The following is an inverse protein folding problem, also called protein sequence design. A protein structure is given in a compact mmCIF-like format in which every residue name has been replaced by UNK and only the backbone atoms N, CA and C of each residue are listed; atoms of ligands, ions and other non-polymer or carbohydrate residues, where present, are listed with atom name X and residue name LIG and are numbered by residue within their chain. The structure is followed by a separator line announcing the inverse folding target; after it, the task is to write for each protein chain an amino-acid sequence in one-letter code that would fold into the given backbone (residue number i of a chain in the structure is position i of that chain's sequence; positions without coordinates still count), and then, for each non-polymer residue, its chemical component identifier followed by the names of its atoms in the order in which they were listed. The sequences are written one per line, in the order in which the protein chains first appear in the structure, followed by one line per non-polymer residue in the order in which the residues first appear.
data_IF_687246407517
#
_entry.id   IF_687246407517
#
_cell.length_a   1.000
_cell.length_b   1.000
_cell.length_c   1.000
_cell.angle_alpha   90.00
_cell.angle_beta   90.00
_cell.angle_gamma   90.00
#
_symmetry.space_group_name_H-M   'P 1'
#
loop_
_entity.id
_entity.type
_entity.pdbx_description
1 polymer ?
#
# COMPACT_ATOMS: atom_id res chain seq x y z
N UNK A 1 11.60 15.29 1.30
CA UNK A 1 10.23 14.33 1.77
C UNK A 1 10.13 13.47 1.06
N UNK A 2 10.55 12.21 2.30
CA UNK A 2 10.76 11.31 2.15
C UNK A 2 9.51 10.15 2.30
N UNK A 3 8.42 10.32 1.13
CA UNK A 3 7.32 9.91 1.27
C UNK A 3 7.19 8.43 1.00
N UNK A 4 7.76 7.65 0.48
CA UNK A 4 8.34 6.50 -0.33
C UNK A 4 8.61 5.46 1.42
N UNK A 5 7.83 4.44 1.54
CA UNK A 5 7.69 2.80 0.86
C UNK A 5 7.11 2.22 1.64
N UNK A 6 5.76 3.15 2.68
CA UNK A 6 5.50 2.04 3.38
C UNK A 6 4.14 1.75 3.72
N UNK A 7 3.12 2.22 2.68
CA UNK A 7 1.80 2.05 2.21
C UNK A 7 1.18 0.51 1.84
N UNK A 8 2.21 -0.64 1.54
CA UNK A 8 2.26 -1.45 0.29
C UNK A 8 1.11 -2.83 0.58
N UNK A 9 1.13 -3.14 2.22
CA UNK A 9 1.25 -4.56 2.52
C UNK A 9 -0.20 -5.39 2.62
N UNK A 10 -1.36 -4.64 2.58
CA UNK A 10 -2.52 -4.81 3.70
C UNK A 10 -3.29 -4.55 2.67
N UNK A 11 -3.46 -3.67 1.44
CA UNK A 11 -4.67 -3.35 0.55
C UNK A 11 -4.97 -4.21 -0.35
N UNK A 12 -3.69 -5.54 -0.06
CA UNK A 12 -4.91 -6.80 -0.85
C UNK A 12 -5.70 -7.19 0.20
N UNK A 13 -5.77 -7.10 1.15
CA UNK A 13 -6.51 -8.47 2.32
C UNK A 13 -7.61 -7.53 2.34
N UNK A 14 -7.72 -6.57 2.11
CA UNK A 14 -9.05 -5.63 2.18
C UNK A 14 -9.92 -5.45 1.63
N UNK A 15 -9.81 -5.42 0.20
CA UNK A 15 -10.35 -5.41 -1.22
C UNK A 15 -11.08 -6.89 -1.40
N UNK A 16 -10.39 -7.70 -1.21
CA UNK A 16 -10.35 -9.21 -2.03
C UNK A 16 -11.15 -10.18 -1.16
N UNK A 17 -11.37 -9.65 0.51
CA UNK A 17 -12.19 -10.39 1.61
C UNK A 17 -13.75 -10.54 1.52
N UNK A 18 -14.02 -10.88 0.45
CA UNK A 18 -15.18 -11.44 0.84
C UNK A 18 -15.67 -12.58 1.38
N UNK A 19 -14.90 -12.41 2.60
CA UNK A 19 -15.25 -13.54 3.77
C UNK A 19 -16.67 -14.07 4.44
N UNK A 20 -17.19 -15.09 4.20
CA UNK A 20 -18.12 -15.05 4.98
C UNK A 20 -17.46 -15.83 6.22
N UNK A 21 -16.54 -15.38 6.77
CA UNK A 21 -15.91 -15.47 7.72
C UNK A 21 -16.60 -15.05 9.10
N UNK A 22 -17.30 -15.07 9.45
CA UNK A 22 -18.61 -14.81 10.53
C UNK A 22 -17.06 -15.48 11.76
N UNK A 23 -16.72 -14.48 12.54
CA UNK A 23 -15.78 -15.32 13.59
C UNK A 23 -16.85 -15.28 14.49
N UNK A 24 -16.58 -16.59 15.41
CA UNK A 24 -17.74 -17.15 15.82
C UNK A 24 -18.03 -16.75 17.18
N UNK A 25 -17.64 -15.57 17.53
CA UNK A 25 -17.32 -14.63 18.75
C UNK A 25 -18.49 -13.45 18.33
N UNK A 26 -18.89 -12.78 17.40
CA UNK A 26 -19.68 -11.92 17.37
C UNK A 26 -20.57 -12.19 15.74
N UNK A 27 -21.63 -11.12 15.78
CA UNK A 27 -22.72 -11.20 15.40
C UNK A 27 -22.37 -11.50 13.26
N UNK A 28 -23.12 -12.65 12.90
CA UNK A 28 -22.80 -13.13 11.70
C UNK A 28 -22.90 -11.64 10.44
N UNK A 29 -23.08 -10.79 10.87
CA UNK A 29 -23.27 -9.24 9.51
C UNK A 29 -21.99 -8.81 10.05
N UNK A 30 -20.70 -9.03 10.95
CA UNK A 30 -19.58 -8.21 10.75
C UNK A 30 -18.88 -9.59 10.51
N UNK A 31 -17.85 -9.04 9.40
CA UNK A 31 -16.17 -9.24 9.25
C UNK A 31 -15.54 -8.63 9.89
N UNK A 32 -14.53 -9.79 10.66
CA UNK A 32 -13.13 -9.15 11.29
C UNK A 32 -11.99 -9.55 10.73
N UNK A 33 -10.83 -8.75 10.64
CA UNK A 33 -9.79 -9.52 9.65
C UNK A 33 -8.44 -8.99 10.64
N UNK A 34 -7.43 -9.39 10.88
CA UNK A 34 -6.50 -8.72 11.49
C UNK A 34 -5.30 -9.50 10.70
N UNK A 35 -3.85 -8.56 10.99
CA UNK A 35 -2.77 -9.47 11.01
C UNK A 35 -1.46 -8.89 11.28
N UNK A 36 -0.20 -9.95 11.23
CA UNK A 36 1.17 -9.05 11.85
C UNK A 36 2.10 -9.99 10.74
N UNK A 37 2.75 -8.84 10.43
CA UNK A 37 3.83 -9.11 9.32
C UNK A 37 5.27 -9.13 9.67
N UNK A 38 6.29 -9.47 10.00
CA UNK A 38 7.80 -9.00 10.00
C UNK A 38 8.34 -9.14 8.76
N UNK A 39 8.98 -8.64 8.04
CA UNK A 39 9.42 -7.98 6.77
C UNK A 39 11.24 -7.83 7.27
N UNK A 40 11.72 -8.35 5.93
CA UNK A 40 12.88 -8.58 6.18
C UNK A 40 13.56 -8.58 4.70
N UNK A 41 14.55 -7.48 4.27
CA UNK A 41 14.78 -6.74 2.67
C UNK A 41 16.03 -6.03 3.04
N UNK A 42 15.90 -5.17 1.67
CA UNK A 42 17.23 -4.36 1.38
C UNK A 42 17.45 -3.43 2.78
N UNK A 43 16.58 -2.94 2.88
CA UNK A 43 16.23 -1.53 3.96
C UNK A 43 15.67 -1.80 5.46
N UNK A 44 16.47 -2.99 5.73
CA UNK A 44 16.30 -3.64 6.96
C UNK A 44 15.08 -4.75 7.46
N UNK A 45 15.00 -4.94 8.71
CA UNK A 45 13.89 -5.97 9.48
C UNK A 45 13.05 -4.39 10.11
N UNK A 46 11.54 -4.54 10.12
CA UNK A 46 10.08 -3.99 10.37
C UNK A 46 8.84 -5.01 10.70
N UNK A 47 8.30 -4.92 11.57
CA UNK A 47 7.46 -4.99 12.02
C UNK A 47 5.78 -4.43 11.72
N UNK A 48 5.07 -5.09 10.65
CA UNK A 48 4.08 -4.56 10.31
C UNK A 48 2.46 -5.11 11.10
N UNK A 49 1.39 -4.08 11.47
CA UNK A 49 0.21 -5.12 11.38
C UNK A 49 -1.02 -4.22 11.30
N UNK A 50 -1.95 -4.76 10.70
CA UNK A 50 -3.58 -4.39 10.93
C UNK A 50 -4.37 -5.44 11.58
N UNK A 51 -5.90 -3.86 11.84
CA UNK A 51 -6.73 -4.58 12.41
C UNK A 51 -8.15 -4.26 11.53
N UNK A 52 -8.68 -5.01 10.95
CA UNK A 52 -9.88 -4.72 9.59
C UNK A 52 -11.45 -4.96 10.56
N UNK A 53 -12.80 -4.14 10.44
CA UNK A 53 -13.74 -4.26 10.55
C UNK A 53 -14.67 -3.78 9.51
N UNK A 54 -15.85 -5.27 8.92
CA UNK A 54 -16.51 -4.82 7.64
C UNK A 54 -18.17 -5.55 8.36
N UNK A 55 -18.56 -4.51 7.56
CA UNK A 55 -20.34 -4.76 8.05
C UNK A 55 -20.66 -4.84 6.64
N UNK A 56 -22.40 -6.11 6.94
CA UNK A 56 -22.82 -6.54 5.54
C UNK A 56 -23.30 -5.53 4.63
N UNK A 57 -23.90 -4.02 5.30
CA UNK A 57 -24.29 -2.63 4.52
C UNK A 57 -22.82 -2.05 4.04
N UNK A 58 -22.04 -2.54 3.87
CA UNK A 58 -20.94 -2.03 3.18
C UNK A 58 -19.74 -0.80 3.98
N UNK A 59 -20.47 -0.36 5.39
CA UNK A 59 -19.51 0.26 6.00
C UNK A 59 -18.26 -0.74 6.63
N UNK A 60 -17.24 0.13 6.40
CA UNK A 60 -15.70 -0.42 6.79
C UNK A 60 -15.22 0.24 7.52
N UNK A 61 -13.86 -0.02 8.85
CA UNK A 61 -13.04 0.32 8.84
C UNK A 61 -11.45 -0.18 9.46
N UNK A 62 -10.95 0.30 9.37
CA UNK A 62 -9.77 -0.44 9.49
C UNK A 62 -8.65 0.32 10.37
N UNK A 63 -7.48 -0.22 11.11
CA UNK A 63 -6.32 0.77 11.89
C UNK A 63 -5.40 -0.21 11.24
N UNK A 64 -3.80 0.26 10.93
CA UNK A 64 -3.01 -0.55 10.49
C UNK A 64 -1.58 0.47 11.47
N UNK A 65 -0.72 -0.35 11.82
CA UNK A 65 0.74 0.17 11.62
C UNK A 65 1.86 -0.27 11.09
N UNK A 66 2.43 0.25 10.99
CA UNK A 66 3.83 -0.17 9.84
C UNK A 66 5.47 0.81 10.45
N UNK A 67 6.38 0.25 10.10
CA UNK A 67 8.15 0.56 9.87
C UNK A 67 8.04 0.83 12.17
N UNK A 68 7.53 -0.56 12.37
CA UNK A 68 8.26 -0.30 13.88
C UNK A 68 9.35 -1.50 13.97
N UNK A 69 10.38 -0.94 13.77
CA UNK A 69 11.67 -1.54 13.46
C UNK A 69 12.73 -0.77 14.63
N UNK A 70 13.84 -0.77 14.83
CA UNK A 70 15.06 -0.62 15.56
C UNK A 70 16.06 0.86 14.61
N UNK A 71 15.54 1.41 13.61
CA UNK A 71 15.94 2.55 12.96
C UNK A 71 15.36 3.77 13.81
N UNK A 72 16.56 4.38 13.92
CA UNK A 72 16.07 6.29 14.74
C UNK A 72 15.88 7.38 13.58
N UNK A 73 16.36 6.41 12.47
CA UNK A 73 15.46 7.64 11.35
C UNK A 73 14.10 7.47 10.86
N UNK A 74 13.87 6.26 10.80
CA UNK A 74 12.28 5.94 10.61
C UNK A 74 11.52 5.97 11.88
N UNK A 75 9.96 6.85 11.22
CA UNK A 75 9.04 6.57 11.90
C UNK A 75 7.70 5.50 12.01
N UNK A 76 7.55 5.50 13.13
CA UNK A 76 6.23 4.05 13.16
C UNK A 76 4.67 5.01 12.30
N UNK A 77 4.85 4.53 11.74
CA UNK A 77 3.41 4.49 10.67
C UNK A 77 1.87 4.36 11.80
N UNK A 78 1.03 5.11 11.95
CA UNK A 78 -0.32 4.58 11.92
C UNK A 78 -1.46 5.14 10.93
N UNK A 79 -2.21 4.44 10.84
CA UNK A 79 -3.37 4.89 9.68
C UNK A 79 -4.51 4.16 10.12
N UNK A 80 -5.38 4.89 9.78
CA UNK A 80 -6.69 4.57 10.35
C UNK A 80 -7.91 5.39 8.91
N UNK A 81 -8.91 4.14 9.10
CA UNK A 81 -9.46 4.71 7.85
C UNK A 81 -10.84 4.22 8.53
N UNK A 82 -11.88 5.03 7.82
CA UNK A 82 -13.69 4.82 7.71
C UNK A 82 -14.28 4.61 6.67
N UNK A 83 -14.56 3.58 5.68
CA UNK A 83 -15.80 4.44 4.43
C UNK A 83 -16.35 2.99 4.05
N UNK A 84 -17.13 3.69 2.72
CA UNK A 84 -18.46 2.69 2.46
C UNK A 84 -17.90 1.85 1.29
N UNK A 85 -18.22 0.73 0.72
CA UNK A 85 -17.89 -0.13 -0.40
C UNK A 85 -19.17 -0.68 -1.02
N UNK A 86 -19.68 -0.59 -1.73
CA UNK A 86 -20.93 -1.37 -2.60
C UNK A 86 -19.99 -1.93 -4.23
N UNK A 87 -20.81 -3.07 -4.15
CA UNK A 87 -21.11 -3.64 -5.47
C UNK A 87 -22.25 -2.58 -6.01
N UNK A 88 -21.99 -2.59 -7.55
CA UNK A 88 -23.02 -2.28 -8.33
C UNK A 88 -23.00 -2.61 -9.60
N UNK A 89 -22.50 -3.60 -10.08
CA UNK A 89 -22.80 -4.11 -11.06
C UNK A 89 -21.51 -5.77 -10.78
N UNK A 90 -21.85 -6.57 -11.98
CA UNK A 90 -20.98 -8.23 -11.73
C UNK A 90 -19.49 -7.34 -11.88
N UNK A 91 -18.73 -8.06 -10.96
CA UNK A 91 -16.95 -7.77 -10.92
C UNK A 91 -17.07 -6.38 -10.58
N UNK A 92 -17.51 -5.30 -10.04
CA UNK A 92 -17.66 -3.68 -9.61
C UNK A 92 -17.96 -3.52 -8.41
N UNK A 93 -17.51 -3.23 -8.24
CA UNK A 93 -17.24 -2.98 -6.32
C UNK A 93 -16.22 -1.55 -6.73
N UNK A 94 -17.29 -0.13 -5.93
CA UNK A 94 -16.93 0.86 -6.05
C UNK A 94 -17.04 1.71 -4.22
N UNK A 95 -16.23 2.25 -4.19
CA UNK A 95 -15.90 2.58 -2.32
C UNK A 95 -15.36 3.70 -2.41
N UNK A 96 -15.13 4.36 -1.08
CA UNK A 96 -14.58 5.57 -0.50
C UNK A 96 -14.88 6.36 0.87
N UNK A 97 -13.89 6.79 1.67
CA UNK A 97 -14.48 7.21 2.50
C UNK A 97 -13.21 8.18 3.08
N UNK A 98 -12.45 8.29 4.65
CA UNK A 98 -12.04 9.27 4.91
C UNK A 98 -10.52 8.33 5.77
N UNK A 99 -9.62 8.63 5.20
CA UNK A 99 -8.28 8.11 6.29
C UNK A 99 -7.49 9.28 6.77
N UNK A 100 -6.78 8.98 7.58
CA UNK A 100 -5.69 9.39 8.64
C UNK A 100 -4.81 8.85 8.94
N UNK A 101 -3.63 9.38 8.17
CA UNK A 101 -1.96 8.54 8.64
C UNK A 101 -1.45 9.66 9.36
N UNK A 102 -0.54 9.15 10.85
CA UNK A 102 -0.13 9.92 11.55
C UNK A 102 1.22 9.20 11.21
N UNK A 103 2.05 9.78 11.25
CA UNK A 103 3.93 9.20 11.60
C UNK A 103 4.02 10.11 13.26
N UNK A 104 4.72 8.77 14.09
CA UNK A 104 5.04 8.99 15.48
C UNK A 104 6.08 10.50 15.73
N UNK A 105 6.65 11.22 14.83
CA UNK A 105 7.28 12.41 14.94
C UNK A 105 7.01 13.27 13.92
N UNK A 106 5.99 13.52 13.49
CA UNK A 106 5.54 14.20 11.54
C UNK A 106 4.04 14.37 11.57
N UNK A 107 4.12 14.88 10.65
CA UNK A 107 2.58 16.07 10.65
C UNK A 107 1.37 14.89 10.36
N UNK A 108 0.30 14.98 10.38
CA UNK A 108 -0.73 14.17 10.47
C UNK A 108 -1.99 14.47 8.93
N UNK A 109 -1.80 13.54 8.27
CA UNK A 109 -2.40 13.58 6.88
C UNK A 109 -3.44 13.13 6.96
N UNK A 110 -4.36 13.79 6.42
CA UNK A 110 -5.89 13.57 6.39
C UNK A 110 -6.48 13.40 5.45
N UNK A 111 -6.74 12.29 4.68
CA UNK A 111 -7.07 12.10 3.44
C UNK A 111 -8.65 11.91 2.87
N UNK A 112 -9.37 12.06 1.89
CA UNK A 112 -10.42 11.44 1.11
C UNK A 112 -9.81 10.41 0.50
N UNK A 113 -10.52 9.47 0.58
CA UNK A 113 -10.18 8.42 -0.91
C UNK A 113 -11.39 7.80 -1.56
N UNK A 114 -11.68 7.22 -2.72
CA UNK A 114 -12.13 7.00 -3.49
C UNK A 114 -11.51 5.91 -4.39
N UNK A 115 -12.24 4.86 -4.76
CA UNK A 115 -11.71 3.74 -5.51
C UNK A 115 -12.73 2.55 -5.49
N UNK A 116 -11.84 1.50 -6.19
CA UNK A 116 -12.75 0.28 -6.45
C UNK A 116 -12.08 -0.78 -7.41
N UNK A 117 -12.91 -1.98 -7.59
CA UNK A 117 -12.08 -2.72 -8.19
C UNK A 117 -13.19 -3.47 -9.57
N UNK A 118 -12.58 -3.58 -10.61
CA UNK A 118 -13.21 -4.29 -11.83
C UNK A 118 -12.66 -5.10 -12.44
N UNK A 119 -12.99 -6.58 -11.81
CA UNK A 119 -12.72 -7.56 -12.31
C UNK A 119 -11.14 -7.92 -11.79
N UNK A 120 -10.00 -8.02 -12.53
CA UNK A 120 -8.52 -8.15 -12.08
C UNK A 120 -7.91 -6.57 -11.63
N UNK A 121 -8.50 -5.87 -11.46
CA UNK A 121 -8.37 -4.43 -11.83
C UNK A 121 -8.36 -3.82 -10.20
N UNK A 122 -7.57 -3.14 -9.54
CA UNK A 122 -8.35 -2.27 -8.61
C UNK A 122 -7.49 -0.86 -8.15
N UNK A 123 -8.41 -0.27 -7.90
CA UNK A 123 -7.57 1.35 -8.30
C UNK A 123 -8.17 2.36 -7.24
N UNK A 124 -7.40 2.90 -6.32
CA UNK A 124 -7.22 3.96 -5.38
C UNK A 124 -7.06 5.73 -5.83
N UNK A 125 -7.64 6.36 -5.42
CA UNK A 125 -7.18 7.93 -5.63
C UNK A 125 -7.51 8.18 -4.12
N UNK A 126 -6.15 8.84 -3.43
CA UNK A 126 -6.27 9.99 -1.77
C UNK A 126 -5.97 11.35 -2.25
N UNK A 127 -6.64 11.67 -1.82
CA UNK A 127 -6.77 13.47 -1.21
C UNK A 127 -6.80 13.90 -0.41
N UNK A 128 -5.32 14.50 0.07
CA UNK A 128 -4.99 15.27 1.13
C UNK A 128 -6.77 16.70 1.58
N UNK A 129 -6.69 17.02 2.63
CA UNK A 129 -7.69 17.81 2.54
C UNK A 129 -6.84 19.29 2.85
N UNK A 130 -5.49 19.52 2.82
CA UNK A 130 -4.90 20.75 3.57
C UNK A 130 -3.38 20.90 2.20
N UNK A 131 -4.27 20.81 0.68
CA UNK A 131 -2.84 21.01 -0.22
C UNK A 131 -2.02 20.29 -0.12
N UNK A 132 -2.47 18.92 0.10
CA UNK A 132 -1.36 17.90 0.15
C UNK A 132 -1.53 17.27 -0.87
N UNK A 133 -0.77 16.82 -1.84
CA UNK A 133 -0.82 16.01 -3.48
C UNK A 133 -1.61 14.84 -3.13
N UNK A 134 -2.39 14.54 -3.93
CA UNK A 134 -3.09 13.01 -4.94
C UNK A 134 -2.10 12.28 -4.89
N UNK A 135 -2.29 11.34 -4.26
CA UNK A 135 -1.83 9.80 -4.10
C UNK A 135 -2.81 8.46 -5.19
N UNK A 136 -1.79 7.87 -5.98
CA UNK A 136 -2.72 6.78 -6.58
C UNK A 136 -2.00 5.21 -6.31
N UNK A 137 -3.06 4.22 -6.19
CA UNK A 137 -2.29 3.03 -6.55
C UNK A 137 -3.74 2.03 -7.68
N UNK A 138 -2.44 1.62 -8.23
CA UNK A 138 -3.21 0.73 -8.92
C UNK A 138 -2.93 -0.77 -8.60
N UNK A 139 -3.67 -1.86 -8.64
CA UNK A 139 -3.44 -3.46 -8.64
C UNK A 139 -3.85 -4.04 -9.57
N UNK A 140 -3.12 -4.75 -10.10
CA UNK A 140 -3.34 -5.63 -10.96
C UNK A 140 -3.21 -7.45 -10.30
N UNK A 141 -4.48 -8.09 -10.40
CA UNK A 141 -4.43 -9.61 -10.13
C UNK A 141 -3.69 -10.47 -11.28
N UNK A 142 -2.85 -11.04 -11.20
CA UNK A 142 -2.30 -11.91 -11.94
C UNK A 142 -2.44 -13.01 -12.06
N UNK A 143 -3.34 -13.73 -11.13
CA UNK A 143 -3.70 -15.15 -11.38
C UNK A 143 -5.10 -15.59 -12.05
N UNK A 144 -4.55 -15.32 -13.26
CA UNK A 144 -5.38 -15.33 -15.13
C UNK A 144 -4.89 -16.40 -15.42
N UNK A 145 -5.62 -16.82 -16.91
CA UNK A 145 -5.38 -17.65 -17.61
C UNK A 145 -4.07 -18.85 -17.27
N UNK A 146 -3.02 -19.13 -17.98
CA UNK A 146 -1.47 -19.82 -17.44
C UNK A 146 -1.44 -19.79 -16.20
N UNK A 147 -1.77 -18.43 -15.33
CA UNK A 147 -0.81 -17.93 -14.14
C UNK A 147 -1.90 -18.66 -12.72
N UNK A 148 -3.70 -18.95 -13.33
CA UNK A 148 -4.49 -19.31 -12.19
C UNK A 148 -4.26 -20.61 -11.57
N UNK A 149 -2.86 -21.46 -12.50
CA UNK A 149 -2.99 -22.92 -11.37
C UNK A 149 -2.19 -22.74 -10.62
N UNK A 150 -0.95 -21.13 -10.56
CA UNK A 150 0.10 -21.33 -9.79
C UNK A 150 -0.74 -21.31 -8.15
N UNK A 151 0.06 -22.27 -7.39
CA UNK A 151 -0.82 -22.34 -6.02
C UNK A 151 -0.05 -21.11 -5.17
N UNK A 152 0.05 -19.94 -5.75
CA UNK A 152 0.81 -19.29 -4.95
C UNK A 152 0.03 -17.34 -5.28
N UNK A 153 -0.46 -16.47 -4.99
CA UNK A 153 -1.32 -15.19 -5.42
C UNK A 153 -0.27 -14.20 -6.12
N UNK A 154 -0.40 -13.62 -7.29
CA UNK A 154 0.43 -13.19 -8.02
C UNK A 154 -0.26 -11.33 -8.14
N UNK A 155 0.41 -10.84 -7.71
CA UNK A 155 0.00 -9.18 -8.14
C UNK A 155 1.23 -8.22 -8.67
N UNK A 156 0.63 -7.83 -8.97
CA UNK A 156 1.49 -5.94 -9.61
C UNK A 156 0.69 -4.53 -9.18
N UNK A 157 1.15 -3.98 -8.22
CA UNK A 157 1.14 -2.69 -7.07
C UNK A 157 1.85 -1.52 -8.25
N UNK A 158 1.07 -0.41 -8.62
CA UNK A 158 1.91 0.80 -8.68
C UNK A 158 1.23 1.56 -7.38
N UNK A 159 2.16 2.56 -7.14
CA UNK A 159 2.06 3.64 -6.47
C UNK A 159 2.59 4.64 -7.46
N UNK A 160 1.96 5.96 -6.73
CA UNK A 160 1.91 7.10 -7.83
C UNK A 160 1.52 8.04 -6.94
N UNK A 161 2.95 8.83 -6.55
CA UNK A 161 2.97 10.17 -5.94
C UNK A 161 2.96 11.20 -6.81
N UNK A 162 3.79 12.57 -5.82
CA UNK A 162 3.78 13.67 -6.75
C UNK A 162 5.11 13.54 -7.05
N UNK A 163 6.17 13.32 -6.54
CA UNK A 163 7.43 13.55 -6.56
C UNK A 163 8.32 11.98 -7.23
N UNK A 164 7.56 11.03 -7.12
CA UNK A 164 8.14 9.78 -7.84
C UNK A 164 6.34 8.60 -8.24
N UNK A 165 6.94 7.65 -8.59
CA UNK A 165 6.36 6.11 -8.45
C UNK A 165 6.72 4.88 -8.18
N UNK A 166 5.83 4.16 -7.47
CA UNK A 166 6.67 3.07 -7.06
C UNK A 166 6.27 1.66 -7.84
N UNK A 167 7.03 0.72 -7.99
CA UNK A 167 6.43 -0.43 -8.76
C UNK A 167 6.69 -1.37 -8.14
N UNK A 168 5.71 -2.38 -7.65
CA UNK A 168 5.78 -3.84 -6.73
C UNK A 168 4.98 -4.88 -7.77
N UNK A 169 6.08 -6.09 -7.72
CA UNK A 169 5.87 -7.60 -8.05
C UNK A 169 5.74 -8.45 -7.00
N UNK A 170 4.59 -8.69 -6.59
CA UNK A 170 3.92 -9.54 -5.32
C UNK A 170 3.86 -10.71 -5.82
N UNK A 171 4.49 -11.73 -4.47
CA UNK A 171 4.22 -12.79 -4.55
C UNK A 171 3.85 -13.20 -3.44
N UNK A 172 2.76 -13.91 -2.98
CA UNK A 172 2.16 -14.23 -1.81
C UNK A 172 1.26 -16.14 -1.28
N UNK A 173 1.81 -16.42 -0.20
CA UNK A 173 0.41 -17.83 -0.17
C UNK A 173 0.10 -17.43 1.54
N UNK A 174 -1.12 -17.33 2.01
CA UNK A 174 -1.47 -17.91 3.02
C UNK A 174 -2.60 -18.66 3.07
N UNK A 175 -1.49 -19.89 4.39
CA UNK A 175 -2.58 -21.32 4.55
C UNK A 175 -3.93 -20.91 5.29
N UNK A 176 -4.56 -22.26 5.28
CA UNK A 176 -6.08 -22.24 5.82
C UNK A 176 -5.84 -21.69 7.19
N UNK A 177 -4.71 -21.78 8.44
CA UNK A 177 -4.19 -21.72 9.41
C UNK A 177 -3.77 -19.95 9.87
N UNK A 178 -3.91 -19.61 8.90
CA UNK A 178 -4.06 -18.06 8.63
C UNK A 178 -2.04 -17.63 8.34
N UNK A 179 -1.35 -18.60 8.15
CA UNK A 179 0.40 -18.51 8.47
C UNK A 179 0.53 -17.91 6.79
N UNK A 180 0.66 -16.95 6.60
CA UNK A 180 1.30 -16.15 5.51
C UNK A 180 2.88 -15.92 5.07
N UNK A 181 3.27 -16.42 3.83
CA UNK A 181 4.79 -16.20 3.52
C UNK A 181 4.76 -15.45 2.23
N UNK A 182 5.17 -14.32 1.58
CA UNK A 182 5.24 -13.84 0.27
C UNK A 182 7.41 -13.46 0.19
N UNK A 183 7.28 -12.55 -1.02
CA UNK A 183 7.75 -11.75 -1.32
C UNK A 183 7.79 -10.35 -2.23
N UNK A 184 8.35 -9.57 -2.47
CA UNK A 184 8.31 -8.67 -2.55
C UNK A 184 9.51 -7.74 -3.74
N UNK A 185 9.39 -7.85 -5.01
CA UNK A 185 10.76 -6.87 -5.77
C UNK A 185 9.94 -5.46 -5.80
N UNK A 186 10.38 -4.72 -5.45
CA UNK A 186 10.24 -3.39 -5.56
C UNK A 186 11.22 -2.61 -6.37
N UNK A 187 10.39 -1.17 -7.56
CA UNK A 187 11.38 -0.65 -8.09
C UNK A 187 10.57 0.91 -7.25
N UNK A 188 11.61 1.76 -7.22
CA UNK A 188 11.07 3.32 -6.68
C UNK A 188 11.85 4.00 -7.43
N UNK A 189 11.09 4.86 -8.51
CA UNK A 189 11.82 6.16 -9.22
C UNK A 189 11.21 7.54 -8.77
N UNK A 190 12.12 7.79 -8.25
CA UNK A 190 12.46 9.20 -7.98
C UNK A 190 12.93 10.05 -8.64
N UNK A 191 12.62 11.57 -8.80
CA UNK A 191 12.77 12.39 -9.36
C UNK A 191 13.64 13.79 -8.90
N UNK A 192 14.93 13.62 -9.17
CA UNK A 192 16.03 14.33 -8.40
C UNK A 192 16.21 15.60 -9.44
N UNK A 193 16.96 16.68 -8.96
CA UNK A 193 17.47 18.01 -9.66
C UNK A 193 19.39 18.39 -9.57
N UNK A 194 19.96 17.95 -10.77
CA UNK A 194 21.18 18.02 -10.62
C UNK A 194 21.44 19.53 -11.20
N UNK A 195 22.16 20.66 -10.20
CA UNK A 195 22.77 21.60 -10.35
C UNK A 195 24.36 21.66 -11.75
N UNK A 196 23.92 21.33 -12.99
CA UNK A 196 24.93 21.46 -14.13
C UNK A 196 25.53 22.55 -14.56
N UNK A 197 26.65 22.70 -14.03
CA UNK A 197 27.79 24.25 -14.36
C UNK A 197 28.28 24.15 -15.56
N UNK A 198 28.49 25.01 -16.54
CA UNK A 198 29.23 25.14 -17.87
C UNK A 198 29.67 26.26 -17.74
N UNK A 199 31.68 26.13 -17.44
CA UNK A 199 32.35 27.22 -17.92
C UNK A 199 33.08 27.40 -18.86
N UNK A 200 33.26 28.27 -19.50
CA UNK A 200 33.99 28.91 -21.23
C UNK A 200 34.32 29.86 -21.10
N UNK A 201 35.42 30.40 -21.35
CA UNK A 201 36.04 31.64 -21.01
C UNK A 201 36.23 32.24 -20.03
N UNK A 202 36.41 31.67 -18.37
CA UNK A 202 35.68 32.24 -17.64
C UNK A 202 34.33 32.58 -16.97
N UNK A 203 33.51 32.47 -17.77
CA UNK A 203 32.57 32.63 -17.84
C UNK A 203 31.72 31.48 -17.01
N UNK A 204 30.78 31.63 -16.18
CA UNK A 204 29.97 30.62 -15.70
C UNK A 204 28.34 30.73 -15.89
N UNK A 205 28.13 29.44 -16.85
CA UNK A 205 26.34 29.33 -16.67
C UNK A 205 26.12 27.97 -15.71
N UNK A 206 24.80 27.85 -14.91
CA UNK A 206 24.36 27.35 -13.72
C UNK A 206 22.78 26.97 -14.68
N UNK A 207 22.69 25.64 -15.04
CA UNK A 207 21.15 25.43 -15.02
C UNK A 207 20.70 24.08 -13.96
N UNK A 208 19.19 24.24 -13.83
CA UNK A 208 19.12 22.68 -13.39
C UNK A 208 18.75 22.04 -13.53
N UNK A 209 18.79 20.79 -13.70
CA UNK A 209 18.13 19.39 -14.75
C UNK A 209 17.63 18.35 -14.07
N UNK A 210 16.41 17.70 -14.15
CA UNK A 210 15.55 16.88 -13.89
C UNK A 210 16.61 15.81 -14.48
N UNK A 211 17.31 14.76 -13.44
CA UNK A 211 17.22 13.69 -13.20
C UNK A 211 16.51 12.69 -12.53
N UNK A 212 16.23 11.69 -13.15
CA UNK A 212 15.58 10.75 -12.61
C UNK A 212 16.37 9.46 -11.79
N UNK A 213 16.11 8.77 -11.03
CA UNK A 213 16.66 8.06 -10.50
C UNK A 213 16.01 6.33 -9.82
N UNK A 214 16.72 5.22 -10.20
CA UNK A 214 15.79 4.13 -10.28
C UNK A 214 16.44 3.57 -8.51
N UNK A 215 15.56 3.10 -7.63
CA UNK A 215 16.12 1.94 -6.61
C UNK A 215 15.02 0.64 -6.90
N UNK A 216 16.06 -0.36 -6.56
CA UNK A 216 15.25 -1.68 -6.24
C UNK A 216 15.70 -2.55 -5.22
N UNK A 217 14.55 -3.12 -4.96
CA UNK A 217 14.53 -3.39 -3.55
C UNK A 217 13.86 -4.92 -3.29
N UNK A 218 14.47 -5.41 -2.46
CA UNK A 218 13.89 -6.74 -2.37
C UNK A 218 13.22 -6.94 -0.65
N UNK A 219 12.00 -7.71 -0.62
CA UNK A 219 11.61 -8.22 0.68
C UNK A 219 10.76 -9.34 0.77
N UNK A 220 11.17 -9.94 1.81
CA UNK A 220 10.29 -11.63 2.43
C UNK A 220 9.85 -11.04 3.75
N UNK A 221 8.87 -11.63 3.57
CA UNK A 221 7.53 -11.21 4.62
C UNK A 221 7.29 -12.53 5.09
N UNK A 222 6.80 -12.96 6.28
CA UNK A 222 6.01 -13.75 7.06
C UNK A 222 5.19 -13.10 8.02
N UNK A 223 3.76 -13.47 8.31
CA UNK A 223 3.00 -13.27 8.87
C UNK A 223 2.20 -14.57 9.30
N UNK A 224 1.03 -14.00 10.05
CA UNK A 224 -0.39 -14.59 10.82
C UNK A 224 -1.27 -13.67 10.61
N UNK A 225 -2.15 -14.25 10.08
CA UNK A 225 -4.15 -13.68 9.91
C UNK A 225 -4.61 -14.21 9.94
N UNK A 226 -6.10 -13.49 10.54
CA UNK A 226 -6.93 -14.14 11.33
C UNK A 226 -7.89 -13.40 11.69
#
# INVERSE_FOLDING_TARGET
MKILLTILFCFTSSFCQVTNQASGVLNPNIGLGAGLYANAGTDNMELDGFFEIQFKNGLYGDVWFSNVDRDPETSIEFNSSLGWMKAIAPDLILGGGISNNTKLKDERLNEIFLGGNISLITGMAFFGLNNSPANFIGIIDLNFGPLKKIPIDLSMMAVRENSGSDLFFIMNKTTKKGITVGYTFSRERFESEETRTFTKQGHKKSWTVPIQEDGFFNKVYFGFVF
#
